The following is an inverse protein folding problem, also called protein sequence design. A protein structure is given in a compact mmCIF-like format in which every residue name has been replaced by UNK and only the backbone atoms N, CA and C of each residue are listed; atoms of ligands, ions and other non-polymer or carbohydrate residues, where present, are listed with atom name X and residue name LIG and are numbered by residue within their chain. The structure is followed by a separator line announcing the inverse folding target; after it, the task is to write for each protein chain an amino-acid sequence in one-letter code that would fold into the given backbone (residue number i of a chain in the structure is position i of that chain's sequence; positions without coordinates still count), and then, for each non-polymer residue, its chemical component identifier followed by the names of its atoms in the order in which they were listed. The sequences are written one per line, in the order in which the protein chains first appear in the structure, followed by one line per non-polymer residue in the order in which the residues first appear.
data_IF_997320094281
#
_entry.id   IF_997320094281
#
_cell.length_a   1.000
_cell.length_b   1.000
_cell.length_c   1.000
_cell.angle_alpha   90.00
_cell.angle_beta   90.00
_cell.angle_gamma   90.00
#
_symmetry.space_group_name_H-M   'P 1'
#
loop_
_entity.id
_entity.type
_entity.pdbx_description
1 polymer ?
#
# COMPACT_ATOMS: atom_id res chain seq x y z
N UNK A 1 15.15 13.19 10.72
CA UNK A 1 15.18 14.79 11.00
C UNK A 1 16.26 14.45 12.93
N UNK A 2 16.13 13.15 13.54
CA UNK A 2 17.02 13.44 14.68
C UNK A 2 18.77 13.02 14.34
N UNK A 3 18.48 12.24 12.99
CA UNK A 3 20.29 12.35 12.19
C UNK A 3 20.75 13.68 12.20
N UNK A 4 19.87 14.53 11.45
CA UNK A 4 20.07 15.93 10.91
C UNK A 4 20.90 17.00 11.88
N UNK A 5 19.78 16.66 13.19
CA UNK A 5 20.07 17.51 14.31
C UNK A 5 21.38 16.71 15.20
N UNK A 6 21.85 15.41 15.15
CA UNK A 6 22.60 15.51 15.41
C UNK A 6 24.44 15.69 14.77
N UNK A 7 23.87 16.28 13.49
CA UNK A 7 24.75 16.64 12.74
C UNK A 7 24.77 18.46 12.45
N UNK A 8 23.85 18.70 13.60
CA UNK A 8 24.37 20.13 14.37
C UNK A 8 22.88 21.43 13.06
N UNK A 9 22.09 20.17 12.49
CA UNK A 9 21.35 20.64 11.57
C UNK A 9 19.96 21.24 12.61
N UNK A 10 19.62 23.11 12.44
CA UNK A 10 18.58 23.47 12.90
C UNK A 10 17.56 21.93 12.94
N UNK A 11 16.41 21.82 13.79
CA UNK A 11 15.55 21.19 13.45
C UNK A 11 14.09 21.48 13.25
N UNK A 12 13.94 22.84 13.04
CA UNK A 12 12.72 23.32 12.41
C UNK A 12 13.37 23.21 10.52
N UNK A 13 14.69 23.63 10.39
CA UNK A 13 15.30 23.35 9.20
C UNK A 13 14.93 21.82 8.75
N UNK A 14 15.50 21.21 9.29
CA UNK A 14 15.33 19.56 9.47
C UNK A 14 13.36 19.11 8.60
N UNK A 15 13.05 19.68 9.79
CA UNK A 15 11.49 19.15 9.89
C UNK A 15 10.84 19.66 8.37
N UNK A 16 11.26 21.26 7.80
CA UNK A 16 10.87 21.52 6.60
C UNK A 16 11.36 21.15 5.35
N UNK A 17 13.02 20.65 5.58
CA UNK A 17 13.32 19.78 3.96
C UNK A 17 12.59 18.30 4.06
N UNK A 18 11.73 17.72 5.05
CA UNK A 18 11.53 16.33 4.81
C UNK A 18 10.49 16.64 4.30
N UNK A 19 9.57 17.73 5.14
CA UNK A 19 7.80 18.03 4.78
C UNK A 19 7.71 17.88 3.59
N UNK A 20 8.97 18.64 2.83
CA UNK A 20 8.89 19.04 1.41
C UNK A 20 8.79 17.71 0.32
N UNK A 21 9.63 16.67 0.83
CA UNK A 21 9.72 15.21 0.41
C UNK A 21 7.82 14.28 0.08
N UNK A 22 7.48 14.73 -1.04
CA UNK A 22 5.84 14.40 -1.66
C UNK A 22 6.15 12.80 -1.98
N UNK A 23 7.71 12.36 -2.55
CA UNK A 23 7.69 11.24 -3.13
C UNK A 23 8.77 10.39 -2.78
N UNK A 24 9.01 9.15 -2.29
CA UNK A 24 10.51 8.43 -2.24
C UNK A 24 10.16 7.34 -3.50
N UNK A 25 10.93 7.19 -3.95
CA UNK A 25 10.92 6.23 -5.08
C UNK A 25 10.97 5.15 -4.97
N UNK A 26 10.03 4.38 -5.12
CA UNK A 26 9.69 3.12 -4.64
C UNK A 26 9.33 2.37 -3.36
N UNK A 27 8.45 3.56 -2.98
CA UNK A 27 8.14 3.34 -1.46
C UNK A 27 6.78 4.32 -1.48
N UNK A 28 6.89 5.14 -1.40
CA UNK A 28 5.43 6.03 -1.93
C UNK A 28 5.42 6.68 -3.36
N UNK A 29 4.13 6.90 -3.97
CA UNK A 29 3.98 7.39 -5.24
C UNK A 29 2.32 7.69 -5.62
N UNK A 30 2.15 8.27 -6.49
CA UNK A 30 0.43 8.55 -6.61
C UNK A 30 0.25 8.71 -8.63
N UNK A 31 -0.33 7.86 -9.31
CA UNK A 31 -0.81 7.58 -10.01
C UNK A 31 -2.26 7.72 -10.36
N UNK A 32 -2.27 8.38 -11.26
CA UNK A 32 -3.80 8.40 -12.41
C UNK A 32 -3.79 7.13 -12.93
N UNK A 33 -5.08 6.56 -12.90
CA UNK A 33 -5.24 4.61 -13.77
C UNK A 33 -6.74 5.40 -14.03
N UNK A 34 -7.24 5.57 -14.30
CA UNK A 34 -8.41 6.10 -15.60
C UNK A 34 -9.20 6.47 -14.43
N UNK A 35 -9.10 7.54 -13.44
CA UNK A 35 -9.51 8.43 -13.07
C UNK A 35 -9.47 8.01 -11.54
N UNK A 36 -8.77 7.09 -11.35
CA UNK A 36 -8.81 6.78 -9.88
C UNK A 36 -7.26 7.10 -9.79
N UNK A 37 -7.38 7.52 -8.62
CA UNK A 37 -5.67 8.27 -7.80
C UNK A 37 -5.09 7.12 -6.87
N UNK A 38 -4.65 6.48 -7.43
CA UNK A 38 -3.90 5.51 -6.84
C UNK A 38 -2.68 6.21 -5.55
N UNK A 39 -2.67 5.79 -4.71
CA UNK A 39 -1.57 5.99 -3.82
C UNK A 39 -1.00 4.84 -3.29
N UNK A 40 0.28 4.71 -3.83
CA UNK A 40 1.12 3.74 -3.51
C UNK A 40 1.83 3.19 -2.00
N UNK A 41 1.92 2.65 -1.15
CA UNK A 41 2.26 2.48 -0.20
C UNK A 41 3.01 0.79 0.19
N UNK A 42 4.52 1.06 0.18
CA UNK A 42 5.23 -0.33 0.19
C UNK A 42 5.53 -0.57 1.40
N UNK A 43 4.82 -2.10 2.43
CA UNK A 43 4.71 -2.57 3.35
C UNK A 43 5.82 -3.63 2.55
N UNK A 44 6.67 -4.09 3.94
CA UNK A 44 7.69 -5.58 3.90
C UNK A 44 7.70 -6.43 5.02
N UNK A 45 7.67 -5.91 6.22
CA UNK A 45 7.24 -6.58 7.45
C UNK A 45 6.15 -6.11 8.10
N UNK A 46 5.70 -6.82 8.97
CA UNK A 46 4.91 -6.51 9.96
C UNK A 46 4.62 -5.01 10.36
N UNK A 47 5.82 -4.54 10.89
CA UNK A 47 6.44 -3.08 11.53
C UNK A 47 5.74 -2.46 10.41
N UNK A 48 6.34 -2.45 9.11
CA UNK A 48 6.17 -1.92 7.91
C UNK A 48 4.76 -1.62 7.38
N UNK A 49 3.84 -2.76 7.63
CA UNK A 49 2.60 -3.13 7.18
C UNK A 49 1.99 -2.24 8.63
N UNK A 50 1.91 -2.26 10.10
CA UNK A 50 1.37 -1.62 10.72
C UNK A 50 1.49 -0.04 10.93
N UNK A 51 2.62 0.79 10.07
CA UNK A 51 3.20 1.95 9.83
C UNK A 51 2.17 2.60 8.63
N UNK A 52 2.51 1.46 7.35
CA UNK A 52 1.70 1.81 6.42
C UNK A 52 0.32 2.25 6.45
N UNK A 53 -0.49 1.13 7.47
CA UNK A 53 -1.93 1.45 8.04
C UNK A 53 -2.05 2.99 8.41
N UNK A 54 -1.45 3.33 9.42
CA UNK A 54 -1.44 4.60 10.01
C UNK A 54 -1.48 5.64 8.86
N UNK A 55 -0.62 5.54 7.85
CA UNK A 55 -0.50 6.33 7.03
C UNK A 55 -2.07 6.28 6.08
N UNK A 56 -2.92 5.47 6.27
CA UNK A 56 -4.09 5.63 5.39
C UNK A 56 -4.94 6.85 5.90
N UNK A 57 -5.28 7.63 4.84
CA UNK A 57 -6.20 8.87 5.00
C UNK A 57 -7.40 8.43 5.29
N UNK A 58 -8.04 8.96 6.87
CA UNK A 58 -9.57 8.55 7.15
C UNK A 58 -10.18 8.99 6.41
N UNK A 59 -10.75 9.47 5.23
CA UNK A 59 -11.09 9.69 4.23
C UNK A 59 -11.30 9.23 3.08
N UNK A 60 -10.31 8.30 3.17
CA UNK A 60 -10.19 7.38 1.65
C UNK A 60 -10.87 6.38 2.01
N UNK A 61 -11.84 6.16 1.33
CA UNK A 61 -12.98 4.78 1.63
C UNK A 61 -12.80 3.72 0.56
N UNK A 62 -11.45 3.56 -0.35
CA UNK A 62 -11.22 2.55 -0.55
C UNK A 62 -9.79 2.58 -0.48
N UNK A 63 -9.27 0.99 -0.40
CA UNK A 63 -8.19 0.56 0.13
C UNK A 63 -7.78 -0.72 -0.70
N UNK A 64 -6.90 -0.77 -1.45
CA UNK A 64 -6.28 -2.53 -2.05
C UNK A 64 -5.24 -2.74 -1.36
N UNK A 65 -5.41 -3.77 -0.77
CA UNK A 65 -4.13 -4.52 -0.15
C UNK A 65 -3.44 -5.59 -1.07
N UNK A 66 -2.23 -5.58 -1.30
CA UNK A 66 -1.69 -6.53 -2.33
C UNK A 66 -0.37 -7.50 -1.54
N UNK A 67 -0.56 -8.64 -2.00
CA UNK A 67 0.45 -9.32 -1.19
C UNK A 67 0.82 -10.79 -2.34
N UNK A 68 2.03 -10.66 -2.72
CA UNK A 68 2.74 -11.92 -3.66
C UNK A 68 3.80 -12.50 -2.51
N UNK A 69 3.94 -13.90 -3.04
CA UNK A 69 4.86 -14.65 -1.86
C UNK A 69 6.33 -15.10 -3.04
N UNK A 70 6.42 -14.23 -3.53
CA UNK A 70 7.96 -14.42 -4.11
C UNK A 70 9.39 -14.34 -3.81
N UNK A 71 10.45 -14.54 -4.03
CA UNK A 71 11.54 -14.99 -3.12
C UNK A 71 11.55 -13.54 -2.59
N UNK A 72 11.64 -12.33 -3.23
CA UNK A 72 12.37 -10.89 -2.68
C UNK A 72 11.48 -10.42 -1.70
N UNK A 73 10.12 -10.80 -1.51
CA UNK A 73 9.16 -10.51 -0.12
C UNK A 73 9.47 -11.51 1.48
N UNK A 74 9.96 -12.90 0.47
CA UNK A 74 9.86 -14.15 1.94
C UNK A 74 8.53 -14.91 0.94
N UNK A 75 8.74 -16.59 1.15
CA UNK A 75 8.16 -17.34 0.83
C UNK A 75 7.24 -18.16 1.74
N UNK A 76 7.86 -17.50 2.91
CA UNK A 76 7.00 -17.82 4.29
C UNK A 76 5.58 -16.49 4.75
N UNK A 77 4.67 -16.84 4.66
CA UNK A 77 3.92 -15.60 4.58
C UNK A 77 3.22 -15.89 6.12
N UNK A 78 3.30 -15.86 7.37
CA UNK A 78 3.23 -16.84 8.93
C UNK A 78 3.32 -15.08 9.48
N UNK A 79 4.00 -14.44 8.83
CA UNK A 79 4.40 -12.67 9.60
C UNK A 79 2.67 -12.15 9.35
N UNK A 80 1.63 -12.73 8.27
CA UNK A 80 0.35 -11.69 8.23
C UNK A 80 -0.38 -12.12 9.94
N UNK A 81 0.06 -13.05 10.20
CA UNK A 81 -0.82 -13.20 11.31
C UNK A 81 -0.28 -12.28 12.67
N UNK A 82 0.66 -11.61 12.49
CA UNK A 82 1.59 -10.71 13.35
C UNK A 82 1.25 -9.16 12.98
N UNK A 83 0.57 -9.31 11.55
CA UNK A 83 -0.12 -8.04 11.29
C UNK A 83 -1.74 -7.30 11.69
N UNK A 84 -1.88 -6.58 12.64
CA UNK A 84 -3.02 -6.12 12.89
C UNK A 84 -3.98 -5.48 11.59
N UNK A 85 -4.55 -6.06 11.13
CA UNK A 85 -5.43 -5.35 9.78
C UNK A 85 -6.51 -5.10 10.20
N UNK A 86 -6.96 -5.06 11.62
CA UNK A 86 -8.10 -4.49 12.28
C UNK A 86 -8.07 -2.80 11.75
N UNK A 87 -7.25 -2.59 11.59
CA UNK A 87 -7.05 -0.78 11.33
C UNK A 87 -7.27 -0.54 10.00
N UNK A 88 -7.56 -1.32 9.24
CA UNK A 88 -8.42 -0.64 8.17
C UNK A 88 -9.64 -1.19 7.77
N UNK A 89 -10.49 -1.59 9.19
CA UNK A 89 -12.04 -1.77 8.98
C UNK A 89 -12.53 -0.41 9.61
N UNK A 90 -13.38 0.12 8.60
CA UNK A 90 -14.35 1.46 8.90
C UNK A 90 -15.63 1.03 7.62
N UNK A 91 -16.79 1.29 8.66
CA UNK A 91 -18.13 1.22 8.40
C UNK A 91 -17.96 1.99 6.41
N UNK A 92 -18.70 1.16 5.45
CA UNK A 92 -19.07 2.08 4.26
C UNK A 92 -17.23 2.13 3.36
N UNK A 93 -16.28 1.31 3.93
CA UNK A 93 -15.17 1.45 3.32
C UNK A 93 -15.01 0.34 2.59
N UNK A 94 -14.53 -0.15 1.44
CA UNK A 94 -14.09 -1.28 0.47
C UNK A 94 -12.91 -1.44 0.60
N UNK A 95 -12.73 -2.63 1.01
CA UNK A 95 -11.23 -3.11 0.88
C UNK A 95 -11.33 -4.25 -0.48
N UNK A 96 -9.87 -4.39 -0.97
CA UNK A 96 -9.46 -5.23 -2.02
C UNK A 96 -8.81 -5.73 -1.46
N UNK A 97 -8.54 -7.27 -1.41
CA UNK A 97 -7.44 -8.09 -1.50
C UNK A 97 -7.32 -8.55 -2.81
N UNK A 98 -5.64 -8.55 -3.18
CA UNK A 98 -5.15 -8.86 -4.15
C UNK A 98 -3.56 -9.47 -4.40
N UNK A 99 -3.02 -10.00 -5.29
CA UNK A 99 -1.94 -10.48 -5.80
C UNK A 99 -1.56 -12.36 -5.34
N UNK A 100 -0.52 -12.63 -5.31
CA UNK A 100 -0.46 -14.23 -5.47
C UNK A 100 -1.25 -14.67 -4.23
N UNK A 101 -0.79 -14.46 -3.72
CA UNK A 101 -1.45 -14.71 -2.37
C UNK A 101 -2.42 -13.78 -1.56
N UNK A 102 -3.23 -13.30 -2.66
CA UNK A 102 -4.89 -12.38 -2.06
C UNK A 102 -5.68 -13.50 -1.19
N UNK A 103 -5.78 -14.74 -1.58
CA UNK A 103 -6.76 -15.42 -0.98
C UNK A 103 -5.94 -16.00 0.96
N UNK A 104 -4.86 -15.77 1.24
CA UNK A 104 -4.36 -15.80 2.11
C UNK A 104 -4.46 -14.70 2.96
N UNK A 105 -4.27 -13.78 2.39
CA UNK A 105 -4.59 -12.10 3.09
C UNK A 105 -6.07 -11.91 2.90
N UNK A 106 -6.79 -12.66 2.03
CA UNK A 106 -8.54 -12.34 2.30
C UNK A 106 -8.82 -12.92 3.72
N UNK A 107 -8.43 -15.00 3.78
CA UNK A 107 -8.71 -15.14 4.98
C UNK A 107 -8.14 -14.05 6.29
N UNK A 108 -7.01 -13.79 6.19
CA UNK A 108 -6.67 -12.86 7.26
C UNK A 108 -7.21 -11.70 7.57
N UNK A 109 -7.64 -11.23 6.51
CA UNK A 109 -8.63 -9.81 6.62
C UNK A 109 -10.19 -10.19 7.51
N UNK A 110 -10.57 -11.11 6.77
CA UNK A 110 -12.09 -11.49 7.25
C UNK A 110 -11.60 -11.93 8.73
N UNK A 111 -10.77 -12.96 9.26
CA UNK A 111 -10.23 -13.19 10.57
C UNK A 111 -10.23 -11.73 11.86
N UNK A 112 -9.54 -10.63 10.86
CA UNK A 112 -9.80 -9.27 11.92
C UNK A 112 -11.54 -8.44 11.49
N UNK A 113 -12.03 -9.39 10.97
CA UNK A 113 -13.36 -8.58 10.64
C UNK A 113 -13.37 -7.49 9.51
N UNK A 114 -12.96 -7.56 8.74
CA UNK A 114 -12.94 -6.88 7.62
C UNK A 114 -12.93 -7.54 6.17
N UNK A 115 -14.17 -7.41 6.06
CA UNK A 115 -14.81 -8.02 4.42
C UNK A 115 -13.84 -6.96 3.32
N UNK A 116 -13.59 -8.07 2.22
CA UNK A 116 -12.75 -7.91 1.13
C UNK A 116 -13.50 -8.31 0.29
N UNK A 117 -13.13 -7.99 -1.19
CA UNK A 117 -13.36 -8.21 -2.13
C UNK A 117 -12.04 -8.64 -2.66
N UNK A 118 -12.16 -9.58 -3.64
CA UNK A 118 -10.51 -10.48 -4.30
C UNK A 118 -10.36 -10.17 -5.55
N UNK A 119 -9.47 -9.87 -5.82
CA UNK A 119 -8.83 -10.04 -7.53
C UNK A 119 -6.93 -10.31 -7.55
N UNK A 120 -7.31 -10.97 -8.64
CA UNK A 120 -5.87 -11.78 -9.11
C UNK A 120 -4.49 -11.01 -8.72
N UNK A 121 -4.76 -9.42 -9.58
CA UNK A 121 -3.54 -8.71 -9.70
C UNK A 121 -3.93 -6.91 -8.93
N UNK A 122 -2.92 -6.54 -8.57
CA UNK A 122 -3.52 -5.07 -7.89
C UNK A 122 -3.89 -4.15 -8.79
N UNK A 123 -3.71 -4.56 -10.63
CA UNK A 123 -4.14 -3.31 -10.98
C UNK A 123 -5.66 -3.82 -11.51
N UNK A 124 -5.86 -5.06 -11.49
CA UNK A 124 -7.92 -5.52 -11.21
C UNK A 124 -8.06 -5.28 -9.81
N UNK A 125 -7.81 -5.50 -9.09
CA UNK A 125 -8.29 -4.87 -7.69
C UNK A 125 -8.29 -3.02 -7.63
N UNK A 126 -7.67 -2.54 -8.50
CA UNK A 126 -7.81 -0.95 -8.47
C UNK A 126 -8.94 -0.85 -9.59
N UNK A 127 -9.45 -1.54 -10.30
CA UNK A 127 -10.52 -1.67 -11.78
C UNK A 127 -11.50 -1.95 -10.83
N UNK A 128 -11.83 -2.51 -9.92
CA UNK A 128 -12.63 -2.67 -9.05
C UNK A 128 -13.70 -1.37 -7.98
N UNK A 129 -12.01 -0.77 -7.57
CA UNK A 129 -12.62 0.23 -7.34
C UNK A 129 -13.36 1.57 -7.76
N UNK A 130 -13.92 2.65 -7.25
CA UNK A 130 -14.59 3.45 -8.13
C UNK A 130 -14.08 4.81 -8.48
N UNK A 131 -13.98 5.23 -9.32
CA UNK A 131 -12.95 6.87 -9.61
C UNK A 131 -12.77 7.61 -8.23
N UNK A 132 -12.14 8.20 -8.03
CA UNK A 132 -11.28 8.87 -6.41
C UNK A 132 -9.80 8.33 -6.36
N UNK A 133 -9.78 8.61 -4.48
CA UNK A 133 -8.65 8.28 -4.04
C UNK A 133 -9.00 6.73 -4.00
N UNK A 134 -7.47 5.85 -3.96
CA UNK A 134 -7.50 4.89 -3.24
C UNK A 134 -6.14 4.79 -2.76
N UNK A 135 -6.22 4.46 -1.80
CA UNK A 135 -4.94 3.65 -0.78
C UNK A 135 -4.80 2.55 -0.90
N UNK A 136 -3.07 2.27 -1.67
CA UNK A 136 -2.89 0.71 -1.76
C UNK A 136 -1.69 0.54 -1.03
N UNK A 137 -1.68 -0.78 -0.38
CA UNK A 137 -0.71 -1.38 0.49
C UNK A 137 -0.16 -2.35 -0.80
N UNK A 138 0.49 -2.23 -0.76
CA UNK A 138 2.00 -3.36 -1.21
C UNK A 138 2.58 -3.98 -0.46
N UNK A 139 3.35 -5.27 -0.92
CA UNK A 139 4.24 -5.69 -0.52
C UNK A 139 5.29 -5.54 -1.79
N UNK A 140 6.67 -5.81 -1.64
CA UNK A 140 7.80 -5.04 -2.95
C UNK A 140 7.31 -5.65 -4.28
N UNK A 141 6.97 -7.00 -4.36
CA UNK A 141 7.36 -7.53 -6.09
C UNK A 141 5.44 -7.11 -6.32
N UNK A 142 4.53 -7.51 -5.43
CA UNK A 142 3.10 -6.33 -5.89
C UNK A 142 3.69 -5.45 -6.58
N UNK A 143 4.16 -4.33 -5.43
CA UNK A 143 4.12 -2.90 -6.02
C UNK A 143 5.06 -3.14 -7.15
N UNK A 144 6.14 -3.91 -7.35
CA UNK A 144 6.88 -3.71 -8.63
C UNK A 144 6.08 -4.55 -9.67
N UNK A 145 5.20 -5.45 -9.50
CA UNK A 145 4.41 -5.96 -10.67
C UNK A 145 2.89 -5.19 -11.36
N UNK A 146 2.86 -4.15 -10.23
CA UNK A 146 1.91 -3.26 -10.26
C UNK A 146 2.62 -2.13 -11.69
N UNK A 147 3.90 -1.48 -11.17
CA UNK A 147 4.22 -0.40 -11.88
C UNK A 147 5.07 -1.10 -13.12
N UNK A 148 5.27 -2.05 -13.20
CA UNK A 148 5.44 -2.87 -14.72
C UNK A 148 4.33 -2.82 -15.47
N UNK A 149 3.01 -2.63 -14.63
CA UNK A 149 1.75 -2.69 -15.70
C UNK A 149 1.46 -1.32 -15.92
N UNK A 150 1.94 -0.51 -15.02
CA UNK A 150 1.63 1.12 -15.63
C UNK A 150 2.28 1.85 -16.25
N UNK A 151 3.78 1.73 -16.51
CA UNK A 151 4.55 2.00 -17.48
C UNK A 151 4.14 1.62 -18.51
N UNK A 152 3.80 -0.31 -18.86
CA UNK A 152 3.25 -0.42 -20.24
C UNK A 152 2.10 0.38 -21.00
N UNK A 153 1.34 0.43 -20.05
CA UNK A 153 -0.09 1.46 -20.06
C UNK A 153 0.43 2.81 -20.52
N UNK A 154 0.99 3.37 -20.43
CA UNK A 154 1.53 5.31 -20.05
C UNK A 154 2.49 5.08 -21.73
N UNK A 155 3.42 3.80 -22.07
CA UNK A 155 4.41 3.39 -23.16
C UNK A 155 3.21 2.98 -24.32
N UNK A 156 2.16 3.33 -24.18
CA UNK A 156 1.28 2.60 -25.43
C UNK A 156 0.52 4.06 -25.51
N UNK A 157 0.61 4.75 -24.80
CA UNK A 157 -0.12 6.29 -25.37
C UNK A 157 1.08 7.23 -26.09
#
# INVERSE_FOLDING_TARGET
VAAAVAMGIDPAVAAAAVSGVTEVAGRYSEHDVNGRRARLMLAKNPAGWQEAMTMIDPRVDQVVIGVNGQVPDGQDLSWLWDVDFSAVKREGRRVVACGERGADLAVRLEYAGVHCDLAPLPMDALALCEPGRVEMLLNYTAMRDFKVLLDRKEGTR
#
